data_IF_699718801083
#
_entry.id   IF_699718801083
#
_cell.length_a   1.000
_cell.length_b   1.000
_cell.length_c   1.000
_cell.angle_alpha   90.00
_cell.angle_beta   90.00
_cell.angle_gamma   90.00
#
_symmetry.space_group_name_H-M   'P 1'
#
loop_
_entity.id
_entity.type
_entity.pdbx_description
1 polymer ?
#
# COMPACT_ATOMS: atom_id res chain seq x y z
N UNK A 1 14.89 -0.20 29.44
CA UNK A 1 13.54 -0.78 29.06
C UNK A 1 13.13 -1.12 27.41
N UNK A 2 12.47 -2.71 27.29
CA UNK A 2 12.74 -3.20 26.34
C UNK A 2 11.50 -2.55 25.49
N UNK A 3 11.39 -1.85 24.26
CA UNK A 3 10.01 -1.52 23.93
C UNK A 3 9.35 -3.09 23.21
N UNK A 4 8.09 -3.09 23.82
CA UNK A 4 7.10 -4.33 23.76
C UNK A 4 5.68 -3.81 22.76
N UNK A 5 5.57 -4.37 21.70
CA UNK A 5 4.74 -4.81 20.81
C UNK A 5 3.52 -4.91 21.45
N UNK A 6 2.53 -4.01 21.51
CA UNK A 6 1.39 -4.52 21.81
C UNK A 6 0.43 -5.06 21.15
N UNK A 7 -0.08 -6.11 21.42
CA UNK A 7 -1.17 -7.18 20.80
C UNK A 7 -2.19 -6.40 20.45
N UNK A 8 -2.75 -5.18 20.93
CA UNK A 8 -3.88 -4.38 20.02
C UNK A 8 -3.98 -3.93 18.30
N UNK A 9 -3.74 -5.32 18.12
CA UNK A 9 -4.55 -4.78 16.74
C UNK A 9 -5.68 -5.55 16.07
N UNK A 10 -6.21 -5.17 15.53
CA UNK A 10 -7.27 -6.57 14.42
C UNK A 10 -6.44 -7.21 13.64
N UNK A 11 -5.97 -8.09 13.63
CA UNK A 11 -5.60 -8.97 13.16
C UNK A 11 -5.83 -9.49 11.89
N UNK A 12 -7.25 -9.51 11.53
CA UNK A 12 -7.80 -10.34 10.16
C UNK A 12 -7.77 -9.06 8.92
N UNK A 13 -7.82 -7.88 9.72
CA UNK A 13 -8.16 -6.59 8.29
C UNK A 13 -6.39 -6.14 8.23
N UNK A 14 -5.60 -6.35 9.25
CA UNK A 14 -4.26 -6.16 8.84
C UNK A 14 -3.43 -7.43 7.76
N UNK A 15 -3.83 -8.55 8.18
CA UNK A 15 -3.41 -9.63 7.38
C UNK A 15 -3.86 -9.30 5.83
N UNK A 16 -5.38 -9.26 5.67
CA UNK A 16 -6.16 -8.69 4.17
C UNK A 16 -5.12 -7.48 3.65
N UNK A 17 -5.07 -6.30 4.63
CA UNK A 17 -4.19 -5.40 3.51
C UNK A 17 -2.50 -5.61 3.14
N UNK A 18 -2.57 -6.68 4.14
CA UNK A 18 -0.53 -7.20 4.06
C UNK A 18 -0.87 -7.61 2.71
N UNK A 19 -1.63 -8.80 2.49
CA UNK A 19 -1.63 -9.53 1.19
C UNK A 19 -2.23 -9.02 -0.15
N UNK A 20 -3.03 -7.91 0.42
CA UNK A 20 -3.83 -6.80 -0.97
C UNK A 20 -2.02 -5.90 -1.29
N UNK A 21 -1.75 -5.59 -0.79
CA UNK A 21 -0.43 -4.65 -0.73
C UNK A 21 1.15 -5.45 -1.50
N UNK A 22 0.94 -6.61 -1.01
CA UNK A 22 1.99 -7.22 -1.79
C UNK A 22 1.59 -7.64 -3.15
N UNK A 23 -0.02 -7.98 -3.77
CA UNK A 23 -0.31 -8.63 -4.96
C UNK A 23 -0.50 -6.87 -5.25
N UNK A 24 -0.45 -5.74 -4.58
CA UNK A 24 -0.56 -4.21 -5.29
C UNK A 24 0.86 -4.70 -6.40
N UNK A 25 2.18 -5.14 -4.99
CA UNK A 25 3.12 -4.18 -5.38
C UNK A 25 3.56 -5.42 -7.24
N UNK A 26 3.12 -6.61 -7.18
CA UNK A 26 3.29 -7.87 -7.85
C UNK A 26 2.71 -7.68 -9.53
N UNK A 27 1.49 -7.18 -9.54
CA UNK A 27 0.88 -6.72 -10.55
C UNK A 27 0.36 -5.06 -10.68
N UNK A 28 0.28 -4.21 -10.22
CA UNK A 28 0.35 -3.08 -10.10
C UNK A 28 1.46 -2.15 -10.80
N UNK A 29 1.44 -1.73 -11.99
CA UNK A 29 3.19 -1.05 -12.38
C UNK A 29 3.37 0.29 -11.42
N UNK A 30 2.39 1.27 -11.16
CA UNK A 30 2.78 2.12 -10.30
C UNK A 30 2.98 1.85 -9.34
N UNK A 31 2.46 1.27 -8.70
CA UNK A 31 2.86 0.30 -7.18
C UNK A 31 4.23 -0.35 -7.11
N UNK A 32 4.52 -1.16 -8.14
CA UNK A 32 5.70 -1.57 -8.42
C UNK A 32 6.63 -0.43 -8.40
N UNK A 33 6.86 0.49 -9.37
CA UNK A 33 7.86 1.20 -9.94
C UNK A 33 8.14 2.38 -8.07
N UNK A 34 7.14 2.57 -7.23
CA UNK A 34 6.90 2.79 -6.27
C UNK A 34 7.90 2.51 -5.05
N UNK A 35 7.55 1.06 -5.18
CA UNK A 35 8.32 0.20 -4.36
C UNK A 35 9.58 0.22 -4.21
N UNK A 36 10.06 -0.38 -5.56
CA UNK A 36 11.26 -0.05 -5.99
C UNK A 36 12.25 0.94 -5.97
N UNK A 37 11.73 2.54 -6.18
CA UNK A 37 12.16 3.25 -6.17
C UNK A 37 12.92 3.62 -4.59
N UNK A 38 11.72 3.05 -3.74
CA UNK A 38 12.14 3.16 -1.95
C UNK A 38 12.96 2.45 -1.54
N UNK A 39 13.10 1.50 -2.76
CA UNK A 39 13.95 0.38 -1.71
C UNK A 39 15.10 0.64 -2.23
N UNK A 40 15.48 0.96 -3.43
CA UNK A 40 16.64 1.77 -4.04
C UNK A 40 17.13 2.95 -3.39
N UNK A 41 16.64 3.71 -2.92
CA UNK A 41 16.67 5.00 -2.13
C UNK A 41 17.19 4.20 -0.75
N UNK A 42 17.40 2.51 -0.70
CA UNK A 42 17.75 2.67 0.90
C UNK A 42 16.84 2.32 2.11
N UNK A 43 15.41 2.66 1.87
CA UNK A 43 14.62 2.48 2.97
C UNK A 43 13.84 0.97 3.22
N UNK A 44 13.80 0.61 4.42
CA UNK A 44 13.21 -0.82 5.10
C UNK A 44 12.13 -1.27 3.95
N UNK A 45 11.97 -2.09 3.55
CA UNK A 45 10.96 -3.34 2.84
C UNK A 45 10.00 -3.11 3.59
N UNK A 46 9.93 -3.53 4.93
CA UNK A 46 8.51 -3.34 6.00
C UNK A 46 7.69 -2.10 6.10
N UNK A 47 8.83 -0.98 6.01
CA UNK A 47 8.34 0.32 6.24
C UNK A 47 7.77 0.91 4.85
N UNK A 48 8.09 0.58 3.48
CA UNK A 48 7.53 0.86 2.44
C UNK A 48 6.34 -0.18 2.00
N UNK A 49 6.37 -1.44 2.64
CA UNK A 49 4.83 -2.37 2.33
C UNK A 49 4.02 -1.52 3.27
N UNK A 50 4.34 -0.97 4.75
CA UNK A 50 2.95 -0.32 4.99
C UNK A 50 2.68 1.34 4.69
N UNK A 51 3.55 1.87 4.12
CA UNK A 51 2.82 3.11 3.12
C UNK A 51 2.41 2.71 2.27
N UNK A 52 2.45 1.59 1.35
CA UNK A 52 1.69 0.77 0.39
C UNK A 52 0.26 0.54 0.92
N UNK A 53 0.46 -0.28 2.16
CA UNK A 53 -1.03 -0.52 2.58
C UNK A 53 -1.86 0.78 2.91
N UNK A 54 -1.09 2.05 3.63
CA UNK A 54 -1.65 3.37 3.49
C UNK A 54 -2.48 3.84 2.25
N UNK A 55 -1.59 3.87 1.11
CA UNK A 55 -2.28 4.31 -0.60
C UNK A 55 -2.65 3.84 -0.95
N UNK A 56 -3.23 2.12 -0.95
CA UNK A 56 -4.22 1.69 -1.05
C UNK A 56 -5.60 2.04 -0.26
N UNK A 57 -5.69 2.26 1.23
CA UNK A 57 -6.82 2.66 1.64
C UNK A 57 -7.41 4.29 1.40
N UNK A 58 -6.16 4.76 1.06
CA UNK A 58 -6.17 6.82 1.05
C UNK A 58 -6.93 6.53 -0.27
N UNK A 59 -6.62 5.19 -1.93
CA UNK A 59 -7.23 5.10 -2.68
C UNK A 59 -8.70 4.82 -2.95
N UNK A 60 -8.66 3.95 -1.91
CA UNK A 60 -10.37 3.46 -1.72
C UNK A 60 -11.51 4.26 -1.56
N UNK A 61 -10.89 5.20 0.23
CA UNK A 61 -11.70 5.87 0.48
C UNK A 61 -11.87 7.35 -0.53
N UNK A 62 -10.92 7.98 -1.32
CA UNK A 62 -10.67 8.79 -2.44
C UNK A 62 -11.93 8.51 -3.62
N UNK A 63 -11.91 7.36 -3.70
CA UNK A 63 -13.10 6.61 -4.96
C UNK A 63 -14.60 6.48 -3.87
N UNK A 64 -14.83 6.06 -3.01
CA UNK A 64 -16.04 5.93 -2.37
C UNK A 64 -16.11 7.72 -2.99
N UNK A 65 -15.62 8.83 -1.50
CA UNK A 65 -15.85 9.31 -1.59
C UNK A 65 -16.22 10.60 -2.73
N UNK A 66 -15.42 10.17 -3.75
CA UNK A 66 -15.63 10.80 -5.25
C UNK A 66 -17.40 10.21 -5.83
N UNK A 67 -17.59 9.42 -5.80
CA UNK A 67 -18.50 8.19 -5.97
C UNK A 67 -18.59 7.94 -7.62
N UNK A 68 -17.18 8.04 -7.76
CA UNK A 68 -17.20 7.42 -9.69
C UNK A 68 -16.06 6.60 -9.96
N UNK A 69 -15.78 5.75 -10.68
CA UNK A 69 -14.89 4.08 -10.56
C UNK A 69 -13.36 5.00 -10.71
N UNK A 70 -12.64 3.57 -10.27
CA UNK A 70 -11.16 3.98 -9.87
C UNK A 70 -10.76 4.40 -11.54
N UNK A 71 -9.93 5.01 -11.51
CA UNK A 71 -9.61 5.30 -13.07
C UNK A 71 -7.84 5.29 -13.11
N UNK A 72 -7.92 4.48 -13.86
CA UNK A 72 -6.44 4.08 -14.12
C UNK A 72 -4.91 4.86 -14.35
N UNK A 73 -4.98 5.88 -13.83
CA UNK A 73 -3.98 7.49 -14.69
C UNK A 73 -2.88 6.60 -15.69
N UNK A 74 -2.04 5.49 -15.11
CA UNK A 74 -0.91 5.12 -15.45
C UNK A 74 -1.21 4.48 -16.98
N UNK A 75 -2.35 4.06 -17.58
CA UNK A 75 -3.04 3.65 -18.78
C UNK A 75 -3.03 4.65 -19.54
N UNK A 76 -3.55 6.12 -19.02
CA UNK A 76 -3.56 7.51 -20.10
C UNK A 76 -2.05 8.36 -19.88
N UNK A 77 -1.28 7.50 -19.19
CA UNK A 77 0.09 8.81 -19.45
C UNK A 77 0.52 7.88 -20.87
N UNK A 78 0.37 8.43 -22.01
CA UNK A 78 1.09 8.19 -23.08
C UNK A 78 1.95 8.99 -23.45
#
# INVERSE_FOLDING_TARGET
GKTKVSRLAQKEGKTLLSLCATTAIQYNPEIKTFYERRVQMGKNKMSTINIIRNKLLARAFAVIKRGTPYVNTMKFAS
#
